data_IF_599057792503
#
_entry.id   IF_599057792503
#
_cell.length_a   1.000
_cell.length_b   1.000
_cell.length_c   1.000
_cell.angle_alpha   90.00
_cell.angle_beta   90.00
_cell.angle_gamma   90.00
#
_symmetry.space_group_name_H-M   'P 1'
#
loop_
_entity.id
_entity.type
_entity.pdbx_description
1 polymer ?
#
# COMPACT_ATOMS: atom_id res chain seq x y z
N UNK A 1 -10.73 -16.96 11.30
CA UNK A 1 -9.02 -17.22 11.57
C UNK A 1 -8.41 -18.64 12.18
N UNK A 2 -7.41 -18.76 11.36
CA UNK A 2 -6.88 -20.30 11.21
C UNK A 2 -5.82 -19.77 12.17
N UNK A 3 -5.07 -20.41 13.05
CA UNK A 3 -3.89 -20.21 13.03
C UNK A 3 -2.71 -21.87 12.88
N UNK A 4 -1.98 -21.60 11.82
CA UNK A 4 -0.74 -22.89 11.38
C UNK A 4 0.02 -22.59 12.10
N UNK A 5 0.73 -23.85 12.38
CA UNK A 5 2.16 -23.88 12.95
C UNK A 5 3.03 -24.99 11.98
N UNK A 6 4.41 -24.52 11.70
CA UNK A 6 5.11 -25.12 10.92
C UNK A 6 5.20 -26.88 12.04
N UNK A 7 5.41 -27.64 11.84
CA UNK A 7 5.50 -29.12 12.53
C UNK A 7 7.11 -28.87 12.23
N UNK A 8 8.05 -28.46 11.05
CA UNK A 8 9.29 -28.52 11.37
C UNK A 8 10.00 -26.91 11.96
N UNK A 9 9.79 -27.21 13.24
CA UNK A 9 10.27 -25.50 13.61
C UNK A 9 11.99 -25.16 13.37
N UNK A 10 12.63 -25.58 12.38
CA UNK A 10 13.81 -25.35 12.06
C UNK A 10 13.74 -24.76 10.93
N UNK A 11 12.72 -24.65 10.06
CA UNK A 11 12.18 -24.15 8.89
C UNK A 11 11.70 -22.74 9.08
N UNK A 12 11.99 -21.27 8.35
CA UNK A 12 11.29 -20.55 8.04
C UNK A 12 10.31 -20.32 7.38
N UNK A 13 9.08 -19.86 7.75
CA UNK A 13 7.89 -19.58 7.32
C UNK A 13 7.72 -19.30 5.76
N UNK A 14 8.27 -18.27 5.34
CA UNK A 14 8.69 -17.99 4.17
C UNK A 14 9.38 -18.31 3.35
N UNK A 15 10.27 -19.19 3.52
CA UNK A 15 10.99 -20.75 2.64
C UNK A 15 10.23 -21.58 2.38
N UNK A 16 9.47 -21.61 3.18
CA UNK A 16 8.13 -22.76 3.04
C UNK A 16 7.22 -22.71 2.21
N UNK A 17 6.56 -20.97 2.73
CA UNK A 17 5.93 -20.55 1.69
C UNK A 17 6.05 -20.57 -0.17
N UNK A 18 7.61 -20.04 -0.27
CA UNK A 18 7.99 -19.95 -1.09
C UNK A 18 8.11 -21.47 -2.13
N UNK A 19 8.39 -22.46 -1.63
CA UNK A 19 8.48 -24.16 -1.83
C UNK A 19 7.27 -24.54 -2.34
N UNK A 20 6.06 -24.03 -1.55
CA UNK A 20 4.84 -24.99 -1.41
C UNK A 20 3.48 -24.01 -2.16
N UNK A 21 3.80 -22.70 -1.46
CA UNK A 21 2.83 -21.52 -2.01
C UNK A 21 2.11 -21.65 -3.40
N UNK A 22 1.19 -20.91 -3.24
CA UNK A 22 0.67 -20.33 -4.66
C UNK A 22 0.75 -18.74 -4.44
N UNK A 23 1.03 -17.96 -6.09
CA UNK A 23 0.23 -16.88 -5.62
C UNK A 23 -0.87 -16.51 -5.58
N UNK A 24 -1.30 -15.47 -4.31
CA UNK A 24 -2.95 -15.10 -3.99
C UNK A 24 -3.24 -14.27 -5.58
N UNK A 25 -3.23 -14.77 -6.58
CA UNK A 25 -4.17 -13.76 -7.29
C UNK A 25 -5.36 -13.03 -7.24
N UNK A 26 -5.66 -11.84 -7.44
CA UNK A 26 -7.46 -11.54 -6.98
C UNK A 26 -8.05 -12.36 -7.85
N UNK A 27 -9.71 -12.16 -6.97
CA UNK A 27 -10.52 -13.20 -7.68
C UNK A 27 -10.80 -12.47 -9.05
N UNK A 28 -10.79 -11.60 -10.16
CA UNK A 28 -10.89 -11.17 -11.54
C UNK A 28 -9.93 -11.68 -12.29
N UNK A 29 -8.93 -12.39 -11.60
CA UNK A 29 -7.69 -13.07 -12.89
C UNK A 29 -8.17 -14.37 -12.05
N UNK A 30 -9.06 -14.89 -13.64
CA UNK A 30 -9.84 -16.18 -13.23
C UNK A 30 -8.99 -17.16 -13.90
N UNK A 31 -8.01 -17.44 -13.22
CA UNK A 31 -7.24 -18.82 -14.10
C UNK A 31 -6.27 -19.27 -12.39
N UNK A 32 -5.79 -20.20 -12.55
CA UNK A 32 -4.60 -20.75 -11.40
C UNK A 32 -3.31 -20.21 -11.54
N UNK A 33 -2.12 -19.58 -10.30
CA UNK A 33 -1.20 -18.76 -10.78
C UNK A 33 -0.14 -20.09 -11.15
N UNK A 34 0.78 -19.05 -11.88
CA UNK A 34 2.06 -19.34 -12.65
C UNK A 34 3.09 -19.41 -12.25
N UNK A 35 4.52 -19.50 -12.40
CA UNK A 35 5.23 -19.42 -11.69
C UNK A 35 5.79 -18.05 -12.43
N UNK A 36 5.44 -17.36 -13.74
CA UNK A 36 5.83 -15.86 -13.81
C UNK A 36 4.96 -15.09 -13.11
N UNK A 37 3.85 -15.40 -12.32
CA UNK A 37 3.40 -14.36 -11.46
C UNK A 37 4.18 -14.24 -9.76
N UNK A 38 5.12 -14.75 -9.88
CA UNK A 38 5.92 -14.32 -8.62
C UNK A 38 6.58 -13.27 -8.97
N UNK A 39 7.45 -13.13 -10.37
CA UNK A 39 7.80 -11.71 -11.04
C UNK A 39 6.73 -11.07 -11.70
N UNK A 40 6.03 -11.38 -12.25
CA UNK A 40 4.87 -9.92 -12.67
C UNK A 40 3.92 -9.43 -11.87
N UNK A 41 3.23 -10.53 -10.81
CA UNK A 41 2.64 -10.10 -10.12
C UNK A 41 3.18 -8.79 -8.80
N UNK A 42 4.48 -8.48 -9.28
CA UNK A 42 4.99 -7.59 -8.54
C UNK A 42 5.43 -6.38 -8.90
N UNK A 43 5.60 -5.32 -8.11
CA UNK A 43 6.32 -4.17 -8.66
C UNK A 43 8.07 -4.12 -8.67
N UNK A 44 8.47 -3.58 -9.66
CA UNK A 44 9.76 -3.55 -9.39
C UNK A 44 10.65 -2.98 -8.57
N UNK A 45 9.99 -2.46 -7.56
CA UNK A 45 10.29 -1.89 -6.39
C UNK A 45 9.78 -2.78 -5.51
N UNK A 46 9.77 -3.92 -5.71
CA UNK A 46 9.03 -4.45 -3.82
C UNK A 46 9.95 -4.83 -3.12
N UNK A 47 10.37 -4.57 -1.77
CA UNK A 47 11.79 -5.24 -0.82
C UNK A 47 10.88 -5.78 0.05
N UNK A 48 9.97 -5.41 0.72
CA UNK A 48 9.66 -6.44 2.36
C UNK A 48 8.46 -7.09 2.23
N UNK A 49 9.00 -8.96 1.85
CA UNK A 49 8.32 -9.86 2.14
C UNK A 49 6.98 -9.24 3.03
N UNK A 50 5.36 -9.92 3.08
CA UNK A 50 4.57 -9.81 4.38
C UNK A 50 3.00 -9.34 3.57
N UNK A 51 2.99 -8.81 2.21
CA UNK A 51 1.70 -8.85 1.80
C UNK A 51 1.06 -10.30 0.91
N UNK A 52 -0.02 -10.21 1.17
CA UNK A 52 -0.66 -11.10 0.25
C UNK A 52 -1.06 -10.33 -1.28
N UNK A 53 -1.38 -9.02 -1.00
CA UNK A 53 -1.69 -8.46 -2.51
C UNK A 53 -0.72 -7.67 -2.77
N UNK A 54 -0.01 -7.83 -4.42
CA UNK A 54 0.52 -6.23 -4.89
C UNK A 54 -0.16 -4.93 -5.38
N UNK A 55 0.72 -4.02 -4.98
CA UNK A 55 0.08 -2.70 -5.19
C UNK A 55 -0.08 -2.48 -6.66
N UNK A 56 -1.17 -3.05 -7.19
CA UNK A 56 -1.63 -2.79 -8.97
C UNK A 56 -1.34 -1.79 -9.47
N UNK A 57 -1.38 -0.31 -8.87
CA UNK A 57 -0.94 0.56 -9.10
C UNK A 57 0.31 0.60 -9.79
N UNK A 58 0.99 -0.18 -8.81
CA UNK A 58 2.44 0.23 -9.19
C UNK A 58 3.25 -0.76 -10.37
N UNK A 59 2.23 -1.23 -10.73
CA UNK A 59 2.73 -2.41 -11.98
C UNK A 59 2.70 -1.68 -13.02
N UNK A 60 2.30 -0.43 -13.40
CA UNK A 60 2.29 0.31 -14.54
C UNK A 60 3.81 1.13 -14.48
N UNK A 61 4.60 0.81 -13.83
CA UNK A 61 5.98 1.69 -14.11
C UNK A 61 7.24 0.35 -13.60
N UNK A 62 8.12 0.87 -14.60
CA UNK A 62 9.02 -0.17 -15.01
C UNK A 62 10.42 0.44 -14.91
N UNK A 63 11.33 -0.09 -14.72
CA UNK A 63 12.75 0.59 -14.13
C UNK A 63 13.08 1.84 -15.22
N UNK A 64 12.51 1.83 -16.53
CA UNK A 64 12.89 2.77 -17.52
C UNK A 64 12.00 3.56 -17.43
N UNK A 65 10.50 3.74 -16.72
CA UNK A 65 9.68 4.98 -16.68
C UNK A 65 10.66 5.84 -15.64
N UNK A 66 11.02 4.75 -14.65
CA UNK A 66 11.03 5.56 -13.33
C UNK A 66 12.13 6.30 -13.47
N UNK A 67 13.05 5.89 -14.39
CA UNK A 67 14.70 6.49 -14.56
C UNK A 67 14.02 8.03 -15.41
N UNK A 68 13.24 7.56 -16.64
CA UNK A 68 12.81 9.22 -17.16
C UNK A 68 11.80 10.16 -16.32
N UNK A 69 11.46 9.80 -15.12
CA UNK A 69 10.50 10.25 -14.42
C UNK A 69 11.16 10.78 -13.37
N UNK A 70 12.77 10.39 -13.21
CA UNK A 70 13.82 10.87 -12.08
C UNK A 70 14.63 12.01 -13.10
N UNK A 71 15.10 11.67 -14.61
CA UNK A 71 15.70 12.87 -15.52
C UNK A 71 14.87 13.87 -15.46
N UNK A 72 13.34 13.86 -15.49
CA UNK A 72 12.73 15.02 -15.65
C UNK A 72 12.53 15.72 -14.10
N UNK A 73 13.35 15.74 -12.62
CA UNK A 73 13.41 15.70 -11.33
C UNK A 73 12.04 15.55 -10.74
N UNK A 74 11.37 14.47 -11.09
CA UNK A 74 10.86 13.61 -10.31
C UNK A 74 11.48 13.24 -8.68
N UNK A 75 10.89 13.21 -7.97
CA UNK A 75 11.92 12.47 -6.61
C UNK A 75 10.75 11.24 -6.28
N UNK A 76 11.14 10.40 -5.90
CA UNK A 76 10.68 9.12 -5.76
C UNK A 76 10.45 8.60 -3.95
N UNK A 77 9.67 8.53 -3.32
CA UNK A 77 9.33 7.81 -1.96
C UNK A 77 8.92 6.35 -1.88
N UNK A 78 9.13 5.74 -0.69
CA UNK A 78 8.84 4.59 -0.77
C UNK A 78 7.73 4.10 0.57
N UNK A 79 6.69 3.55 0.70
CA UNK A 79 5.99 3.13 2.14
C UNK A 79 6.04 1.87 1.84
N UNK A 80 5.45 1.31 3.17
CA UNK A 80 5.38 -0.16 3.16
C UNK A 80 4.14 0.01 3.84
N UNK A 81 3.38 -1.01 3.45
CA UNK A 81 1.82 -1.44 3.50
C UNK A 81 1.89 -3.00 4.10
N UNK A 82 1.41 -3.57 4.74
CA UNK A 82 1.39 -5.21 4.65
C UNK A 82 -0.34 -5.19 4.41
N UNK A 83 -0.40 -5.84 3.07
CA UNK A 83 -2.00 -5.76 2.57
C UNK A 83 -2.06 -6.98 2.97
N UNK A 84 -3.73 -7.04 3.75
CA UNK A 84 -3.77 -8.12 4.35
C UNK A 84 -4.97 -8.56 3.43
N UNK A 85 -5.53 -10.28 3.43
CA UNK A 85 -6.32 -10.89 2.74
C UNK A 85 -8.06 -10.29 2.39
N UNK A 86 -8.19 -9.09 3.21
CA UNK A 86 -9.29 -8.61 3.64
C UNK A 86 -9.42 -7.42 2.54
N UNK A 87 -8.59 -7.39 1.35
CA UNK A 87 -8.12 -6.19 0.34
C UNK A 87 -9.09 -6.60 -0.72
N UNK A 88 -9.19 -8.16 -0.68
CA UNK A 88 -10.51 -8.58 -1.98
C UNK A 88 -11.48 -8.94 -1.22
N UNK A 89 -12.24 -8.92 -0.30
CA UNK A 89 -13.66 -8.49 0.33
C UNK A 89 -14.48 -7.75 -0.32
N UNK A 90 -15.64 -7.39 -0.60
CA UNK A 90 -16.35 -6.85 -1.12
C UNK A 90 -17.20 -6.32 -0.13
N UNK A 91 -17.17 -4.86 -0.38
CA UNK A 91 -17.88 -4.43 0.80
C UNK A 91 -19.84 -4.66 0.82
N UNK A 92 -20.07 -5.30 2.03
CA UNK A 92 -21.26 -5.96 2.45
C UNK A 92 -22.15 -5.01 3.42
N UNK A 93 -21.84 -3.67 3.03
CA UNK A 93 -23.22 -2.69 3.93
C UNK A 93 -23.76 -2.15 3.11
N UNK A 94 -24.86 -1.68 3.54
CA UNK A 94 -26.13 -0.84 2.96
C UNK A 94 -25.23 0.95 3.13
N UNK A 95 -25.12 1.11 4.26
CA UNK A 95 -24.76 2.22 4.62
C UNK A 95 -23.05 2.19 4.52
N UNK A 96 -22.50 2.70 3.80
CA UNK A 96 -20.79 3.42 3.61
C UNK A 96 -20.16 3.55 4.78
N UNK A 97 -20.80 4.22 5.72
CA UNK A 97 -20.20 4.37 7.24
C UNK A 97 -20.40 3.40 7.88
N UNK A 98 -21.16 2.61 7.96
CA UNK A 98 -20.99 1.14 9.23
C UNK A 98 -19.85 -0.09 8.24
N UNK A 99 -19.22 0.55 7.48
CA UNK A 99 -18.12 -0.60 7.17
C UNK A 99 -16.75 -0.25 7.81
N UNK A 100 -16.73 -1.42 8.62
CA UNK A 100 -15.26 -1.22 9.13
C UNK A 100 -14.25 -2.20 8.17
N UNK A 101 -13.50 -1.35 7.86
CA UNK A 101 -12.09 -1.66 7.23
C UNK A 101 -11.04 -2.21 8.33
N UNK A 102 -10.40 -3.52 7.28
CA UNK A 102 -9.57 -4.15 8.00
C UNK A 102 -8.38 -2.96 8.35
N UNK A 103 -7.46 -3.76 9.08
CA UNK A 103 -6.33 -3.28 9.82
C UNK A 103 -5.36 -3.64 8.99
N UNK A 104 -4.25 -2.43 8.66
CA UNK A 104 -3.68 -2.93 8.07
C UNK A 104 -1.79 -2.15 8.35
N UNK A 105 -0.79 -2.78 8.75
CA UNK A 105 0.24 -2.31 9.35
C UNK A 105 1.05 -1.66 8.26
N UNK A 106 1.39 -0.14 8.68
CA UNK A 106 1.81 0.73 7.49
C UNK A 106 3.58 0.80 8.29
N UNK A 107 4.48 1.50 7.55
CA UNK A 107 5.64 1.33 7.86
C UNK A 107 5.97 2.85 6.75
N UNK A 108 5.48 3.93 7.83
CA UNK A 108 6.32 5.25 7.00
C UNK A 108 7.73 5.97 7.72
N UNK A 109 8.28 6.22 7.18
CA UNK A 109 9.83 6.34 7.58
C UNK A 109 9.59 7.90 8.24
N UNK A 110 10.99 9.09 8.66
CA UNK A 110 10.86 10.45 8.52
C UNK A 110 11.65 10.90 7.48
N UNK A 111 12.08 10.38 6.64
CA UNK A 111 12.69 10.91 5.16
C UNK A 111 11.66 10.58 4.32
N UNK A 112 10.70 9.88 4.58
CA UNK A 112 9.21 9.94 3.42
C UNK A 112 8.30 11.53 4.45
N UNK A 113 8.29 11.62 5.51
CA UNK A 113 7.88 12.96 6.20
C UNK A 113 8.24 14.09 5.80
N UNK A 114 10.07 14.36 5.67
CA UNK A 114 10.66 15.36 5.44
C UNK A 114 10.55 15.57 3.64
N UNK A 115 10.59 14.79 3.28
CA UNK A 115 10.30 14.74 1.60
C UNK A 115 8.69 15.61 1.18
N UNK A 116 7.84 14.93 2.03
CA UNK A 116 6.40 15.24 1.51
C UNK A 116 6.20 16.94 2.09
N UNK A 117 6.81 16.91 3.24
CA UNK A 117 7.33 18.31 3.91
C UNK A 117 7.54 19.66 3.09
N UNK A 118 8.89 19.24 2.67
CA UNK A 118 9.87 20.23 1.57
C UNK A 118 8.52 20.10 0.04
N UNK A 119 8.48 18.93 -0.42
CA UNK A 119 7.55 19.15 -1.18
C UNK A 119 6.29 20.10 -0.91
N UNK A 120 5.43 20.00 -0.27
CA UNK A 120 4.63 21.02 0.38
C UNK A 120 4.72 22.47 0.19
N UNK A 121 5.98 22.84 0.64
CA UNK A 121 6.49 23.71 1.46
C UNK A 121 6.93 24.82 0.19
N UNK A 122 7.65 23.92 -0.85
CA UNK A 122 7.58 24.11 -2.33
C UNK A 122 6.78 24.54 -3.43
N UNK A 123 5.55 24.48 -2.78
CA UNK A 123 3.77 24.46 -3.47
C UNK A 123 4.00 23.59 -4.37
N UNK A 124 4.75 22.55 -4.26
CA UNK A 124 4.36 21.39 -5.30
C UNK A 124 3.63 20.11 -4.95
N UNK A 125 3.06 19.12 -5.73
CA UNK A 125 2.33 18.61 -5.36
C UNK A 125 2.79 17.38 -5.43
N UNK A 126 2.01 16.35 -4.49
CA UNK A 126 2.06 14.89 -3.76
C UNK A 126 1.55 13.82 -4.31
N UNK A 127 1.76 13.37 -5.42
CA UNK A 127 1.23 12.42 -6.02
C UNK A 127 1.31 10.75 -5.46
N UNK A 128 0.15 10.23 -4.97
CA UNK A 128 0.28 8.49 -4.48
C UNK A 128 -0.01 7.76 -5.60
N UNK A 129 0.75 6.72 -5.43
CA UNK A 129 0.80 5.69 -6.61
C UNK A 129 0.13 4.62 -5.51
N UNK A 130 -1.23 3.93 -6.10
CA UNK A 130 -2.08 3.22 -5.38
C UNK A 130 -2.74 3.49 -4.16
N UNK A 131 -3.90 2.74 -4.07
CA UNK A 131 -4.75 3.30 -2.91
C UNK A 131 -3.84 3.14 -1.58
N UNK A 132 -3.43 2.28 -1.51
CA UNK A 132 -2.29 1.59 -0.29
C UNK A 132 -1.54 2.81 0.14
N UNK A 133 -0.72 3.73 -0.62
CA UNK A 133 0.31 4.86 -0.94
C UNK A 133 -0.52 5.92 -0.08
N UNK A 134 -1.63 5.98 -0.50
CA UNK A 134 -2.69 7.09 0.03
C UNK A 134 -3.13 6.75 1.24
N UNK A 135 -3.71 5.52 1.66
CA UNK A 135 -4.14 5.26 3.27
C UNK A 135 -2.86 5.16 4.20
N UNK A 136 -1.57 5.20 3.91
CA UNK A 136 -0.17 4.98 4.30
C UNK A 136 -0.04 6.65 4.92
N UNK A 137 0.02 7.58 4.04
CA UNK A 137 0.20 9.03 4.06
C UNK A 137 -0.72 9.32 4.52
N UNK A 138 -2.01 9.15 4.50
CA UNK A 138 -3.35 10.04 5.06
C UNK A 138 -3.13 9.53 6.57
N UNK A 139 -3.02 8.35 6.67
CA UNK A 139 -2.70 8.36 8.17
C UNK A 139 -1.82 8.83 9.38
N UNK A 140 -0.83 8.74 8.41
CA UNK A 140 0.09 9.59 8.87
C UNK A 140 0.15 10.99 9.31
N UNK A 141 -0.45 11.74 8.29
CA UNK A 141 -1.23 13.10 8.49
C UNK A 141 -2.05 13.25 9.79
N UNK A 142 -3.29 12.02 9.66
CA UNK A 142 -4.35 12.32 10.62
C UNK A 142 -3.41 12.00 11.87
N UNK A 143 -2.34 11.09 12.05
CA UNK A 143 -1.80 10.97 13.73
C UNK A 143 -1.16 12.41 13.98
N UNK A 144 -0.71 12.93 12.92
CA UNK A 144 0.39 14.21 13.01
C UNK A 144 -1.03 14.91 13.97
N UNK A 145 -2.08 15.28 12.94
CA UNK A 145 -3.10 16.20 13.20
C UNK A 145 -3.56 16.14 15.05
N UNK A 146 -3.70 14.46 15.10
CA UNK A 146 -4.22 14.30 16.62
C UNK A 146 -3.22 14.13 17.42
N UNK A 147 -2.25 14.17 17.45
CA UNK A 147 -1.33 14.63 18.57
C UNK A 147 -0.70 16.19 18.51
N UNK A 148 -1.40 17.16 17.70
CA UNK A 148 -1.40 18.36 17.80
C UNK A 148 0.29 18.88 17.50
N UNK A 149 1.08 17.41 16.51
CA UNK A 149 1.80 18.16 15.76
C UNK A 149 2.27 19.39 15.01
N UNK A 150 3.03 20.12 14.59
CA UNK A 150 3.25 21.54 13.78
C UNK A 150 3.11 21.16 12.80
N UNK A 151 3.93 19.87 11.81
CA UNK A 151 4.06 19.12 11.20
C UNK A 151 3.22 18.60 10.43
N UNK A 152 3.17 18.85 9.24
CA UNK A 152 1.79 18.36 8.37
C UNK A 152 1.83 16.73 8.42
N UNK A 153 2.42 15.81 8.56
CA UNK A 153 2.25 14.43 8.86
C UNK A 153 3.89 13.84 9.56
N UNK A 154 4.10 12.96 10.21
CA UNK A 154 4.62 12.48 11.41
C UNK A 154 5.08 11.02 10.78
N UNK A 155 6.35 10.22 11.51
CA UNK A 155 6.36 9.08 11.25
C UNK A 155 5.66 8.03 11.70
N UNK A 156 4.91 7.17 10.77
CA UNK A 156 3.99 5.81 11.28
C UNK A 156 4.48 4.52 11.21
N UNK A 157 4.37 3.80 12.40
CA UNK A 157 4.47 2.52 12.34
C UNK A 157 3.19 1.79 13.64
N UNK A 158 2.65 1.32 12.89
CA UNK A 158 1.50 1.00 13.76
C UNK A 158 0.13 0.41 12.47
N UNK A 159 -0.86 -0.12 12.79
CA UNK A 159 -2.00 -0.84 12.01
C UNK A 159 -2.99 0.72 11.72
N UNK A 160 -3.15 0.32 10.24
CA UNK A 160 -4.75 1.59 10.22
C UNK A 160 -5.45 0.76 9.55
N UNK A 161 -6.64 1.44 10.31
CA UNK A 161 -7.95 1.32 9.83
C UNK A 161 -8.84 2.20 8.80
N UNK A 162 -7.83 3.21 8.41
CA UNK A 162 -8.63 4.27 7.69
C UNK A 162 -9.35 3.93 6.65
N UNK A 163 -10.33 4.99 6.12
CA UNK A 163 -11.70 4.11 5.25
C UNK A 163 -11.71 5.46 4.98
N UNK A 164 -11.15 5.71 3.54
CA UNK A 164 -11.48 6.85 2.50
C UNK A 164 -12.43 6.70 1.61
N UNK A 165 -13.75 7.83 1.48
CA UNK A 165 -15.03 7.33 0.70
C UNK A 165 -15.14 9.16 0.71
N UNK A 166 -16.02 9.24 -0.46
CA UNK A 166 -16.84 10.26 -1.24
C UNK A 166 -16.95 11.23 -0.16
N UNK A 167 -16.67 12.55 0.18
CA UNK A 167 -17.18 13.59 1.14
C UNK A 167 -15.47 13.44 2.33
N UNK A 168 -14.78 12.67 1.86
CA UNK A 168 -13.53 12.81 2.98
C UNK A 168 -12.37 13.73 2.13
N UNK A 169 -11.79 14.72 3.19
CA UNK A 169 -10.65 15.59 2.62
C UNK A 169 -9.27 15.01 2.70
N UNK A 170 -8.92 15.10 1.96
CA UNK A 170 -7.21 14.66 1.82
C UNK A 170 -6.48 15.73 2.67
N UNK A 171 -5.53 15.65 3.26
CA UNK A 171 -4.74 16.13 3.86
C UNK A 171 -3.49 16.46 3.32
N UNK A 172 -2.61 15.87 2.78
CA UNK A 172 -1.43 15.58 1.99
C UNK A 172 -1.88 15.35 0.58
N UNK A 173 -2.11 14.27 0.52
CA UNK A 173 -2.51 13.60 -1.28
C UNK A 173 -3.16 14.32 -1.93
N UNK A 174 -2.39 15.25 -3.34
CA UNK A 174 -2.68 15.98 -3.72
C UNK A 174 -3.39 15.48 -5.67
N UNK A 175 -2.99 13.69 -5.36
CA UNK A 175 -3.47 13.49 -7.19
C UNK A 175 -3.33 11.83 -6.91
N UNK A 176 -3.69 11.08 -7.52
CA UNK A 176 -3.84 9.64 -7.20
C UNK A 176 -3.49 9.28 -8.72
N UNK A 177 -2.79 7.39 -8.52
CA UNK A 177 -2.68 6.93 -9.66
C UNK A 177 -3.41 5.84 -9.11
N UNK A 178 -4.14 5.19 -9.94
CA UNK A 178 -5.33 4.09 -9.38
C UNK A 178 -5.24 3.02 -10.43
N UNK A 179 -5.37 2.22 -9.80
CA UNK A 179 -6.32 0.73 -10.89
C UNK A 179 -7.21 0.58 -11.02
N UNK A 180 -8.26 -0.06 -12.26
CA UNK A 180 -9.30 -0.38 -12.03
C UNK A 180 -9.73 -1.73 -11.45
N UNK A 181 -10.02 -2.11 -10.64
CA UNK A 181 -10.19 -3.13 -10.12
C UNK A 181 -11.90 -4.09 -10.23
N UNK A 182 -12.82 -3.40 -10.02
CA UNK A 182 -14.21 -3.93 -10.25
C UNK A 182 -14.93 -2.64 -11.23
N UNK A 183 -16.16 -3.51 -11.53
CA UNK A 183 -16.96 -2.08 -12.37
C UNK A 183 -17.96 -1.59 -11.95
N UNK A 184 -17.83 -1.46 -10.04
CA UNK A 184 -18.56 -0.37 -9.43
C UNK A 184 -18.15 0.56 -8.72
#
# INVERSE_FOLDING_TARGET
>A
LFEVELADKSRNVLDVLQEIGHMPLPPYIDRPDEEADQECYQTVYNKVPGAVAAPTAGLHFDDELLQKLHEKGVNFEFVTLHVGAGTFQPVRVDNIEDHIMHAEYVELSQEVCNAIIETKKAGKRVIAVGTTSVRSIETAALSAEENGNPDLIEPYFSDTSIFIYPGKSFRVVDALITNFHLPE
#
